data_IF_091812903478
#
_entry.id   IF_091812903478
#
_cell.length_a   1.000
_cell.length_b   1.000
_cell.length_c   1.000
_cell.angle_alpha   90.00
_cell.angle_beta   90.00
_cell.angle_gamma   90.00
#
_symmetry.space_group_name_H-M   'P 1'
#
loop_
_entity.id
_entity.type
_entity.pdbx_description
1 polymer ?
#
# COMPACT_ATOMS: atom_id res chain seq x y z
N UNK A 1 -13.67 -10.78 -29.95
CA UNK A 1 -14.01 -12.54 -30.09
C UNK A 1 -14.10 -12.63 -31.68
N UNK A 2 -15.52 -12.40 -31.59
CA UNK A 2 -16.09 -12.58 -33.19
C UNK A 2 -15.18 -12.38 -34.33
N UNK A 3 -14.14 -11.88 -34.40
CA UNK A 3 -13.44 -10.92 -35.61
C UNK A 3 -12.20 -12.00 -35.54
N UNK A 4 -11.72 -13.00 -34.80
CA UNK A 4 -10.64 -14.02 -34.42
C UNK A 4 -9.48 -13.00 -33.48
N UNK A 5 -8.97 -12.08 -33.84
CA UNK A 5 -8.17 -10.74 -32.74
C UNK A 5 -7.98 -11.10 -31.66
N UNK A 6 -8.81 -11.11 -30.40
CA UNK A 6 -8.89 -11.44 -29.06
C UNK A 6 -9.45 -12.53 -28.92
N UNK A 7 -8.63 -13.65 -28.00
CA UNK A 7 -8.88 -14.72 -27.13
C UNK A 7 -9.96 -14.35 -25.91
N UNK A 8 -9.51 -14.01 -25.46
CA UNK A 8 -9.77 -13.46 -24.03
C UNK A 8 -10.20 -12.04 -23.92
N UNK A 9 -11.54 -11.68 -23.17
CA UNK A 9 -11.95 -10.17 -22.94
C UNK A 9 -12.02 -10.15 -21.29
N UNK A 10 -10.97 -8.97 -21.04
CA UNK A 10 -10.82 -8.83 -19.56
C UNK A 10 -10.86 -7.50 -19.41
N UNK A 11 -10.97 -7.43 -17.68
CA UNK A 11 -10.64 -5.45 -17.11
C UNK A 11 -9.63 -5.74 -16.16
N UNK A 12 -9.08 -4.00 -16.36
CA UNK A 12 -8.96 -3.50 -15.04
C UNK A 12 -9.98 -3.10 -13.90
N UNK A 13 -9.35 -2.87 -12.60
CA UNK A 13 -10.95 -2.26 -11.74
C UNK A 13 -9.83 -1.99 -10.59
N UNK A 14 -10.33 -1.00 -10.36
CA UNK A 14 -9.95 0.61 -8.62
C UNK A 14 -11.05 0.94 -8.42
N UNK A 15 -12.11 0.36 -7.95
CA UNK A 15 -13.27 0.78 -7.32
C UNK A 15 -13.97 -0.24 -6.16
N UNK A 16 -14.69 -0.07 -5.58
CA UNK A 16 -14.85 -1.23 -4.37
C UNK A 16 -15.58 -2.07 -4.40
N UNK A 17 -16.00 -3.26 -3.78
CA UNK A 17 -16.94 -4.24 -3.66
C UNK A 17 -18.13 -4.55 -4.02
N UNK A 18 -18.90 -3.44 -4.23
CA UNK A 18 -20.35 -3.36 -4.93
C UNK A 18 -19.99 -3.07 -6.34
N UNK A 19 -19.53 -2.43 -6.46
CA UNK A 19 -18.64 -2.11 -8.47
C UNK A 19 -18.14 -3.48 -8.71
N UNK A 20 -17.14 -3.93 -7.86
CA UNK A 20 -16.67 -5.67 -8.40
C UNK A 20 -17.76 -6.66 -9.16
N UNK A 21 -18.87 -6.79 -7.55
CA UNK A 21 -19.81 -7.55 -7.84
C UNK A 21 -20.70 -7.61 -8.82
N UNK A 22 -21.29 -6.24 -9.33
CA UNK A 22 -21.86 -6.06 -10.58
C UNK A 22 -21.01 -6.30 -11.63
N UNK A 23 -19.62 -5.72 -11.91
CA UNK A 23 -18.79 -5.96 -12.85
C UNK A 23 -18.73 -7.88 -13.20
N UNK A 24 -18.61 -8.64 -11.92
CA UNK A 24 -18.34 -9.73 -12.40
C UNK A 24 -19.46 -10.60 -12.80
N UNK A 25 -20.93 -10.18 -11.97
CA UNK A 25 -22.22 -10.52 -12.08
C UNK A 25 -22.55 -10.23 -13.62
N UNK A 26 -22.08 -9.22 -14.00
CA UNK A 26 -22.77 -8.80 -15.77
C UNK A 26 -21.68 -10.02 -16.73
N UNK A 27 -21.08 -11.00 -15.74
CA UNK A 27 -20.84 -12.05 -17.20
C UNK A 27 -20.00 -11.81 -18.50
N UNK A 28 -19.28 -9.98 -18.44
CA UNK A 28 -18.60 -10.25 -19.99
C UNK A 28 -17.11 -10.11 -19.75
N UNK A 29 -16.54 -10.60 -18.29
CA UNK A 29 -15.05 -10.68 -17.94
C UNK A 29 -14.79 -11.90 -17.73
N UNK A 30 -13.66 -12.43 -18.67
CA UNK A 30 -13.01 -13.65 -18.07
C UNK A 30 -11.94 -13.53 -17.31
N UNK A 31 -11.08 -12.65 -16.80
CA UNK A 31 -10.38 -12.15 -15.55
C UNK A 31 -10.63 -10.94 -15.68
N UNK A 32 -10.57 -10.20 -14.16
CA UNK A 32 -10.00 -8.64 -13.73
C UNK A 32 -8.89 -8.95 -13.22
N UNK A 33 -8.07 -7.56 -13.58
CA UNK A 33 -6.63 -7.18 -12.78
C UNK A 33 -6.90 -6.25 -11.91
N UNK A 34 -6.87 -6.23 -10.56
CA UNK A 34 -7.36 -5.42 -9.27
C UNK A 34 -5.80 -5.20 -8.20
N UNK A 35 -6.46 -4.19 -7.85
CA UNK A 35 -5.28 -4.30 -6.15
C UNK A 35 -5.67 -5.10 -5.23
N UNK A 36 -4.74 -5.54 -4.88
CA UNK A 36 -4.72 -6.58 -3.48
C UNK A 36 -3.07 -6.41 -3.02
N UNK A 37 -2.74 -6.40 -1.63
CA UNK A 37 -1.58 -6.97 -0.81
C UNK A 37 -2.02 -6.87 0.59
N UNK A 38 -1.06 -7.09 1.02
CA UNK A 38 -0.49 -7.09 2.55
C UNK A 38 -1.37 -5.80 3.35
N UNK A 39 -1.38 -4.60 2.45
CA UNK A 39 -1.42 -3.23 3.09
C UNK A 39 -3.16 -2.77 2.43
N UNK A 40 -3.52 -3.76 1.17
CA UNK A 40 -4.60 -3.16 0.62
C UNK A 40 -5.42 -4.41 0.41
N UNK A 41 -6.21 -4.32 1.59
CA UNK A 41 -7.34 -5.78 1.00
C UNK A 41 -9.06 -5.19 1.38
N UNK A 42 -9.13 -4.44 0.47
CA UNK A 42 -10.82 -3.81 0.56
C UNK A 42 -11.32 -4.93 -0.35
N UNK A 43 -10.85 -5.16 -0.87
CA UNK A 43 -11.30 -6.35 -2.47
C UNK A 43 -11.57 -7.70 -2.18
N UNK A 44 -11.39 -7.98 -0.91
CA UNK A 44 -11.39 -9.40 -0.36
C UNK A 44 -12.61 -10.01 -0.89
N UNK A 45 -13.51 -9.90 -0.50
CA UNK A 45 -14.93 -10.28 -0.32
C UNK A 45 -15.33 -10.39 -2.15
N UNK A 46 -14.98 -9.10 -3.14
CA UNK A 46 -15.24 -9.65 -3.94
C UNK A 46 -14.18 -10.79 -4.98
N UNK A 47 -13.29 -10.50 -4.10
CA UNK A 47 -12.01 -11.23 -5.16
C UNK A 47 -12.64 -12.62 -4.67
N UNK A 48 -13.03 -12.95 -3.38
CA UNK A 48 -14.04 -14.11 -2.96
C UNK A 48 -15.09 -14.53 -4.04
N UNK A 49 -16.22 -13.27 -4.11
CA UNK A 49 -16.81 -13.81 -5.64
C UNK A 49 -16.39 -14.10 -6.64
N UNK A 50 -15.44 -13.07 -7.42
CA UNK A 50 -15.10 -13.80 -8.70
C UNK A 50 -14.60 -15.20 -8.72
N UNK A 51 -13.65 -15.52 -7.96
CA UNK A 51 -13.54 -17.19 -8.00
C UNK A 51 -14.47 -17.62 -8.09
N UNK A 52 -15.77 -17.38 -7.00
CA UNK A 52 -16.74 -18.49 -7.37
C UNK A 52 -17.62 -18.28 -8.70
N UNK A 53 -17.93 -17.63 -9.28
CA UNK A 53 -18.04 -17.01 -10.48
C UNK A 53 -17.50 -17.63 -11.61
N UNK A 54 -16.45 -18.45 -11.12
CA UNK A 54 -15.29 -18.11 -12.31
C UNK A 54 -14.37 -17.57 -13.37
N UNK A 55 -14.23 -16.75 -12.59
CA UNK A 55 -13.83 -15.11 -13.17
C UNK A 55 -12.31 -15.24 -12.77
N UNK A 56 -11.53 -15.34 -13.74
CA UNK A 56 -9.84 -14.96 -12.95
C UNK A 56 -9.28 -14.22 -12.25
N UNK A 57 -8.56 -14.09 -11.39
CA UNK A 57 -8.37 -12.58 -10.25
C UNK A 57 -6.68 -12.40 -10.96
N UNK A 58 -6.47 -11.52 -11.05
CA UNK A 58 -5.26 -11.10 -11.53
C UNK A 58 -4.44 -9.52 -10.62
N UNK A 59 -3.67 -10.29 -9.52
CA UNK A 59 -3.72 -8.89 -8.77
C UNK A 59 -2.44 -8.69 -9.00
N UNK A 60 -2.69 -6.74 -9.43
CA UNK A 60 -1.64 -5.58 -9.89
C UNK A 60 -0.80 -5.78 -8.41
N UNK A 61 0.31 -5.69 -8.06
CA UNK A 61 1.13 -4.84 -6.46
C UNK A 61 0.57 -5.83 -5.85
N UNK A 62 1.13 -6.49 -5.85
CA UNK A 62 1.59 -7.77 -4.87
C UNK A 62 2.96 -7.02 -3.25
N UNK A 63 3.49 -5.97 -3.90
CA UNK A 63 4.34 -5.75 -3.25
C UNK A 63 4.03 -3.88 -3.08
N UNK A 64 2.83 -3.44 -3.21
CA UNK A 64 2.33 -2.47 -2.64
C UNK A 64 2.77 -0.92 -3.38
N UNK A 65 3.39 -1.38 -4.94
CA UNK A 65 4.12 0.25 -5.95
C UNK A 65 5.46 0.15 -5.54
N UNK A 66 6.11 -0.87 -4.49
CA UNK A 66 7.41 -1.37 -4.35
C UNK A 66 7.53 -0.68 -2.60
N UNK A 67 6.46 -0.36 -2.27
CA UNK A 67 6.53 -0.25 -0.52
C UNK A 67 6.77 -1.44 0.27
N UNK A 68 6.70 -2.40 0.18
CA UNK A 68 6.84 -3.81 0.55
C UNK A 68 7.99 -4.23 -0.05
N UNK A 69 8.85 -3.72 -1.18
CA UNK A 69 10.15 -4.15 -1.94
C UNK A 69 11.40 -3.63 -1.26
N UNK A 70 11.51 -3.14 -0.10
CA UNK A 70 12.25 -2.63 0.65
C UNK A 70 11.98 -3.13 2.45
N UNK A 71 13.49 -2.95 3.10
CA UNK A 71 13.35 -3.71 4.01
C UNK A 71 12.46 -3.23 5.30
N UNK A 72 12.05 -3.56 6.19
CA UNK A 72 11.04 -3.24 7.75
C UNK A 72 11.35 -4.10 8.64
N UNK A 73 12.51 -3.66 10.21
CA UNK A 73 12.59 -4.27 10.91
C UNK A 73 10.84 -4.82 11.37
N UNK A 74 10.35 -3.82 11.69
CA UNK A 74 8.66 -4.03 12.15
C UNK A 74 7.62 -5.33 11.43
N UNK A 75 7.97 -5.10 9.90
CA UNK A 75 7.08 -5.98 9.21
C UNK A 75 8.05 -7.46 8.80
N UNK A 76 9.09 -7.31 8.39
CA UNK A 76 9.90 -8.85 8.66
C UNK A 76 9.93 -9.36 10.02
N UNK A 77 9.51 -8.91 10.82
CA UNK A 77 9.46 -9.89 11.87
C UNK A 77 8.25 -10.23 12.52
N UNK A 78 6.84 -9.96 11.42
CA UNK A 78 5.46 -10.35 11.68
C UNK A 78 5.50 -12.27 11.55
N UNK A 79 6.63 -12.78 10.43
CA UNK A 79 6.65 -13.80 10.15
C UNK A 79 7.96 -14.29 10.74
N UNK A 80 8.67 -15.67 11.52
CA UNK A 80 10.11 -15.75 12.20
C UNK A 80 10.89 -16.33 10.81
N UNK A 81 9.90 -17.17 9.98
CA UNK A 81 10.81 -17.81 9.13
C UNK A 81 10.70 -16.84 7.96
N UNK A 82 9.79 -15.85 7.33
CA UNK A 82 10.75 -15.17 6.42
C UNK A 82 11.03 -13.66 6.43
N UNK A 83 12.56 -13.98 6.18
CA UNK A 83 13.19 -12.58 6.41
C UNK A 83 13.07 -11.55 5.43
N UNK A 84 12.54 -12.05 4.08
CA UNK A 84 12.32 -10.81 3.14
C UNK A 84 11.08 -9.77 3.03
N UNK A 85 10.82 -9.02 3.04
CA UNK A 85 9.07 -8.50 3.23
C UNK A 85 9.10 -8.30 1.80
N UNK A 86 9.52 -7.87 0.68
CA UNK A 86 8.95 -8.83 -0.78
C UNK A 86 8.82 -10.31 -0.88
N UNK A 87 9.60 -11.22 -0.44
CA UNK A 87 8.68 -12.57 -0.29
C UNK A 87 7.48 -12.79 1.29
N UNK A 88 7.19 -12.13 2.14
CA UNK A 88 6.66 -12.17 2.70
C UNK A 88 5.24 -11.46 1.94
N UNK A 89 4.84 -10.37 0.91
CA UNK A 89 4.35 -9.78 0.70
C UNK A 89 3.86 -10.45 -0.93
N UNK A 90 4.69 -11.32 -1.21
CA UNK A 90 4.39 -11.91 -2.12
C UNK A 90 3.50 -13.65 -1.69
N UNK A 91 3.80 -14.24 -0.55
CA UNK A 91 3.29 -15.29 0.13
C UNK A 91 1.78 -14.63 0.53
N UNK A 92 1.57 -13.60 0.68
CA UNK A 92 0.36 -13.03 1.39
C UNK A 92 -0.93 -12.87 0.22
N UNK A 93 -0.10 -12.61 -1.00
CA UNK A 93 -1.16 -12.82 -2.24
C UNK A 93 -1.33 -14.15 -2.87
N UNK A 94 -0.26 -14.63 -2.93
CA UNK A 94 -0.20 -16.12 -2.97
C UNK A 94 -0.66 -17.13 -2.42
N UNK A 95 -0.89 -17.13 -1.33
CA UNK A 95 -2.13 -17.67 0.12
C UNK A 95 -3.43 -17.68 -0.36
N UNK A 96 -4.01 -16.37 -0.82
CA UNK A 96 -4.93 -16.55 -1.22
C UNK A 96 -5.66 -17.35 -2.37
N UNK A 97 -6.25 -18.34 -1.83
CA UNK A 97 -6.98 -20.05 -3.25
C UNK A 97 -7.70 -19.03 -3.97
N UNK A 98 -8.57 -17.55 -3.72
CA UNK A 98 -9.09 -16.95 -4.57
C UNK A 98 -8.46 -16.16 -6.06
N UNK A 99 -7.14 -15.56 -5.34
CA UNK A 99 -6.09 -15.24 -6.73
C UNK A 99 -5.69 -16.33 -7.60
N UNK A 100 -5.93 -15.80 -8.88
CA UNK A 100 -5.28 -16.99 -10.01
C UNK A 100 -4.39 -16.54 -10.80
N UNK A 101 -3.44 -15.18 -10.67
CA UNK A 101 -2.16 -15.07 -10.85
C UNK A 101 -1.20 -13.72 -9.84
N UNK A 102 -0.32 -13.58 -9.53
CA UNK A 102 0.41 -12.25 -8.83
C UNK A 102 0.86 -11.75 -10.06
N UNK A 103 0.82 -10.44 -10.12
CA UNK A 103 1.91 -9.67 -11.11
C UNK A 103 2.87 -8.41 -10.06
N UNK A 104 3.98 -9.25 -10.09
CA UNK A 104 5.21 -8.58 -9.77
C UNK A 104 6.20 -7.87 -10.26
N UNK A 105 6.50 -6.77 -10.10
CA UNK A 105 7.20 -5.91 -11.14
C UNK A 105 8.41 -5.97 -10.58
N UNK A 106 9.74 -5.87 -11.19
CA UNK A 106 10.84 -6.13 -11.24
C UNK A 106 11.87 -5.18 -11.85
N UNK A 107 12.70 -4.85 -11.50
CA UNK A 107 13.74 -3.62 -12.03
C UNK A 107 15.06 -4.68 -12.70
N UNK A 108 15.09 -5.78 -11.56
CA UNK A 108 16.66 -7.04 -11.19
C UNK A 108 16.54 -7.55 -11.50
N UNK A 109 17.67 -8.48 -12.16
CA UNK A 109 17.47 -10.07 -12.74
C UNK A 109 17.77 -10.60 -11.46
N UNK A 110 17.66 -10.33 -9.89
CA UNK A 110 17.93 -10.55 -8.93
C UNK A 110 16.60 -11.13 -7.92
N UNK A 111 15.80 -10.09 -8.48
CA UNK A 111 14.71 -9.86 -7.97
C UNK A 111 13.17 -11.20 -8.92
N UNK A 112 13.80 -11.49 -10.08
CA UNK A 112 12.95 -12.05 -10.80
C UNK A 112 13.84 -13.51 -10.08
N UNK A 113 14.43 -14.25 -9.72
CA UNK A 113 15.21 -15.18 -9.66
C UNK A 113 14.71 -15.07 -8.07
N UNK A 114 14.74 -13.78 -7.14
CA UNK A 114 14.03 -14.47 -5.77
C UNK A 114 12.55 -14.80 -5.84
N UNK A 115 11.64 -14.13 -6.85
CA UNK A 115 10.19 -14.08 -7.28
C UNK A 115 9.96 -15.10 -7.50
N UNK A 116 10.97 -15.82 -8.31
CA UNK A 116 10.15 -17.20 -9.15
C UNK A 116 11.12 -18.31 -8.25
N UNK A 117 12.38 -17.97 -7.29
CA UNK A 117 11.96 -19.22 -6.01
C UNK A 117 10.82 -19.09 -5.07
N UNK A 118 10.57 -17.55 -4.68
CA UNK A 118 9.29 -17.47 -3.67
C UNK A 118 8.14 -18.45 -4.85
N UNK A 119 7.52 -18.13 -5.98
CA UNK A 119 6.61 -18.42 -6.04
C UNK A 119 6.93 -19.79 -6.68
N UNK A 120 7.75 -20.67 -6.72
CA UNK A 120 7.67 -22.15 -6.72
C UNK A 120 7.79 -23.23 -6.06
N UNK A 121 8.08 -22.03 -4.59
CA UNK A 121 8.10 -22.91 -3.33
C UNK A 121 6.58 -23.15 -2.83
N UNK A 122 6.14 -24.68 -2.67
CA UNK A 122 5.00 -25.28 -2.33
C UNK A 122 4.54 -24.36 -0.81
N UNK A 123 5.18 -24.34 0.16
CA UNK A 123 5.10 -23.71 1.29
C UNK A 123 4.08 -22.03 1.73
N UNK A 124 2.86 -22.50 1.62
CA UNK A 124 1.49 -21.47 1.86
C UNK A 124 1.67 -21.09 3.25
N UNK A 125 1.45 -20.08 3.60
CA UNK A 125 1.11 -19.33 4.85
C UNK A 125 0.41 -19.88 5.10
N UNK A 126 0.24 -20.74 6.12
CA UNK A 126 -0.50 -21.16 7.31
C UNK A 126 -1.59 -20.58 8.18
N UNK A 127 -2.99 -20.88 8.33
CA UNK A 127 -4.02 -19.81 8.91
C UNK A 127 -3.20 -19.36 10.11
N UNK A 128 -2.07 -19.62 10.90
CA UNK A 128 -1.63 -19.42 11.71
C UNK A 128 -0.53 -17.93 11.44
N UNK A 129 -0.23 -18.30 10.72
CA UNK A 129 0.36 -17.33 10.17
C UNK A 129 -0.20 -15.91 9.25
N UNK A 130 -1.41 -16.06 8.59
CA UNK A 130 -2.16 -15.26 8.01
C UNK A 130 -2.94 -14.49 9.75
N UNK A 131 -3.19 -15.64 10.28
CA UNK A 131 -3.83 -14.20 11.62
C UNK A 131 -2.64 -13.77 12.44
N UNK A 132 -1.67 -13.82 12.43
CA UNK A 132 -0.63 -13.25 13.17
C UNK A 132 0.06 -12.14 12.32
N UNK A 133 -0.11 -11.98 10.88
CA UNK A 133 -0.24 -11.13 10.12
C UNK A 133 -1.39 -10.23 10.69
N UNK A 134 -2.78 -10.48 10.73
CA UNK A 134 -3.43 -9.96 10.69
C UNK A 134 -3.41 -9.10 12.55
N UNK A 135 -3.60 -9.80 13.39
CA UNK A 135 -2.71 -8.92 14.78
C UNK A 135 -2.17 -7.84 14.73
N UNK A 136 -0.60 -8.24 14.18
CA UNK A 136 0.23 -7.56 14.10
C UNK A 136 -0.26 -6.48 13.25
N UNK A 137 -0.89 -6.14 11.60
CA UNK A 137 -1.44 -4.93 11.30
C UNK A 137 -2.41 -4.17 12.11
N UNK A 138 -3.25 -5.12 13.07
CA UNK A 138 -4.40 -4.48 13.91
C UNK A 138 -3.66 -3.31 14.94
N UNK A 139 -2.65 -4.22 15.40
CA UNK A 139 -1.96 -3.29 16.34
C UNK A 139 -0.74 -2.12 15.59
N UNK A 140 -0.56 -2.04 14.41
CA UNK A 140 0.54 -1.25 14.04
C UNK A 140 -1.12 -0.31 13.42
N UNK A 141 -1.69 -0.64 12.97
CA UNK A 141 -2.83 0.21 12.67
C UNK A 141 -3.61 1.28 13.69
N UNK A 142 -3.82 0.66 15.61
CA UNK A 142 -3.94 1.39 16.89
C UNK A 142 -2.73 2.14 16.46
N UNK A 143 -2.15 1.82 16.78
CA UNK A 143 -0.29 2.72 16.75
C UNK A 143 -0.38 4.02 15.86
N UNK A 144 -0.70 3.67 14.63
CA UNK A 144 -0.74 4.77 13.86
C UNK A 144 -2.09 5.68 13.68
N UNK A 145 -2.93 5.14 14.53
CA UNK A 145 -4.26 6.24 14.84
C UNK A 145 -3.98 7.11 16.23
N UNK A 146 -2.81 7.16 16.97
CA UNK A 146 -1.94 7.55 17.92
C UNK A 146 -1.67 9.50 16.93
N UNK A 147 -1.52 8.94 15.77
CA UNK A 147 -0.83 9.85 14.96
C UNK A 147 -1.96 10.80 14.15
N UNK A 148 -1.60 11.64 13.59
CA UNK A 148 -2.13 12.39 12.03
C UNK A 148 -3.03 11.19 11.54
N UNK A 149 -4.79 11.68 11.41
CA UNK A 149 -5.40 10.48 10.79
C UNK A 149 -5.61 11.09 9.17
N UNK A 150 -4.62 12.30 8.83
CA UNK A 150 -4.97 12.60 7.19
C UNK A 150 -6.17 13.07 7.11
N UNK A 151 -7.07 13.80 7.84
CA UNK A 151 -8.43 14.34 7.90
C UNK A 151 -8.47 15.80 7.15
N UNK A 152 -7.06 16.21 6.85
CA UNK A 152 -6.87 17.73 6.05
C UNK A 152 -7.90 19.17 7.10
N UNK A 153 -8.34 18.77 7.80
CA UNK A 153 -8.82 20.10 8.62
C UNK A 153 -7.43 21.19 9.05
N UNK A 154 -6.63 21.27 8.70
CA UNK A 154 -5.63 21.75 9.00
C UNK A 154 -5.17 22.79 7.50
N UNK A 155 -5.73 22.32 6.68
CA UNK A 155 -5.74 22.98 5.66
C UNK A 155 -6.61 24.37 5.01
N UNK A 156 -6.44 24.74 3.90
CA UNK A 156 -4.94 25.28 3.36
C UNK A 156 -4.19 25.91 4.33
N UNK A 157 -2.47 25.06 4.45
CA UNK A 157 -1.47 26.09 4.51
C UNK A 157 -1.25 27.22 3.66
N UNK A 158 -1.12 28.23 4.33
CA UNK A 158 -0.42 29.74 3.97
C UNK A 158 0.42 29.88 3.34
N UNK A 159 1.41 28.61 3.38
CA UNK A 159 2.72 28.22 2.29
C UNK A 159 2.70 27.32 1.86
N UNK A 160 1.60 26.47 1.43
CA UNK A 160 1.54 25.71 0.93
C UNK A 160 2.10 24.25 1.40
N UNK A 161 2.06 24.22 2.48
CA UNK A 161 3.05 22.40 3.01
C UNK A 161 1.86 22.06 3.08
N UNK A 162 2.41 20.56 2.36
CA UNK A 162 1.30 19.79 2.06
C UNK A 162 1.05 18.81 3.53
N UNK A 163 0.87 19.00 4.69
CA UNK A 163 0.26 18.71 6.14
C UNK A 163 0.21 17.28 6.36
N UNK A 164 -1.32 17.01 5.81
CA UNK A 164 -1.66 15.70 5.81
C UNK A 164 -0.83 14.66 5.29
N UNK A 165 -0.37 14.72 3.71
CA UNK A 165 0.51 14.15 2.99
C UNK A 165 1.87 14.00 3.55
N UNK A 166 2.53 15.18 4.28
CA UNK A 166 4.02 14.76 4.94
C UNK A 166 3.71 13.89 6.20
N UNK A 167 2.71 14.17 6.80
CA UNK A 167 2.43 12.77 7.96
C UNK A 167 1.93 11.53 7.27
N UNK A 168 1.09 11.29 6.37
CA UNK A 168 0.96 10.49 6.02
C UNK A 168 2.81 9.30 5.97
N UNK A 169 3.21 9.96 4.82
CA UNK A 169 4.79 9.64 5.05
C UNK A 169 5.55 9.55 6.02
N UNK A 170 5.88 10.20 7.39
CA UNK A 170 6.16 9.92 8.48
C UNK A 170 5.59 8.89 9.21
N UNK A 171 4.19 8.79 8.99
CA UNK A 171 3.39 7.84 10.17
C UNK A 171 3.99 6.55 9.47
N UNK A 172 4.26 6.45 7.99
CA UNK A 172 4.64 5.13 7.03
C UNK A 172 5.94 4.31 7.82
N UNK A 173 6.71 5.41 8.06
CA UNK A 173 8.18 5.47 8.08
C UNK A 173 8.45 4.54 9.47
N UNK A 174 7.45 5.72 10.60
CA UNK A 174 7.61 5.58 11.96
C UNK A 174 6.79 4.18 12.31
N UNK A 175 5.77 3.78 12.07
CA UNK A 175 4.88 2.89 12.54
C UNK A 175 5.14 1.62 11.82
N UNK A 176 5.53 1.93 10.10
CA UNK A 176 5.42 0.52 9.55
C UNK A 176 7.15 0.20 8.95
N UNK A 177 7.77 1.12 9.74
CA UNK A 177 9.61 1.08 8.98
C UNK A 177 9.28 1.03 7.62
N UNK A 178 8.85 1.48 7.02
CA UNK A 178 9.08 1.86 5.50
C UNK A 178 9.45 3.36 5.62
N UNK A 179 10.87 3.19 5.73
CA UNK A 179 11.43 4.19 5.58
C UNK A 179 12.29 4.87 4.34
N UNK A 180 12.76 3.84 3.38
CA UNK A 180 13.04 4.46 2.24
C UNK A 180 11.42 4.53 1.06
N UNK A 181 10.61 4.33 1.35
CA UNK A 181 9.57 4.54 0.51
C UNK A 181 8.95 5.81 0.92
N UNK A 182 9.18 5.85 2.30
CA UNK A 182 8.48 7.47 3.04
C UNK A 182 9.48 8.42 2.49
N UNK A 183 10.24 8.42 2.44
CA UNK A 183 11.78 9.38 2.34
C UNK A 183 11.54 9.87 0.60
N UNK A 184 11.31 8.63 0.01
CA UNK A 184 11.34 8.94 -2.09
C UNK A 184 10.18 9.51 -2.01
N UNK A 185 8.69 9.32 -0.97
CA UNK A 185 7.48 9.39 -1.30
C UNK A 185 7.38 11.46 -0.75
N UNK A 186 8.39 11.86 0.64
CA UNK A 186 8.49 12.81 0.50
C UNK A 186 9.55 13.43 -0.61
N UNK A 187 10.73 13.36 -0.90
CA UNK A 187 11.47 13.91 -1.74
C UNK A 187 10.57 14.38 -3.19
N UNK A 188 9.56 13.52 -3.30
CA UNK A 188 8.82 13.45 -4.33
C UNK A 188 8.10 14.81 -4.65
N UNK A 189 7.52 15.20 -3.01
CA UNK A 189 6.45 16.81 -2.64
C UNK A 189 7.36 17.89 -3.59
N UNK A 190 6.34 18.79 -4.43
CA UNK A 190 6.94 19.73 -5.27
C UNK A 190 7.53 19.59 -6.29
N UNK A 191 7.92 18.36 -7.09
CA UNK A 191 8.49 17.50 -8.06
C UNK A 191 7.82 17.47 -9.25
N UNK A 192 6.72 17.58 -9.48
CA UNK A 192 5.69 17.62 -10.76
C UNK A 192 4.33 18.12 -10.38
N UNK A 193 3.32 18.16 -11.75
CA UNK A 193 2.20 18.57 -11.57
C UNK A 193 1.38 17.21 -10.77
N UNK A 194 1.68 16.09 -10.12
CA UNK A 194 0.84 15.44 -9.52
C UNK A 194 0.99 15.39 -8.01
N UNK A 195 2.62 15.61 -7.66
CA UNK A 195 2.90 15.82 -6.66
C UNK A 195 2.79 17.63 -6.08
N UNK A 196 1.71 18.48 -5.96
CA UNK A 196 1.77 19.88 -5.75
C UNK A 196 2.12 20.03 -4.36
N UNK A 197 2.56 21.47 -4.11
CA UNK A 197 2.92 21.86 -3.02
C UNK A 197 4.16 21.92 -2.61
N UNK A 198 4.34 22.05 -1.26
CA UNK A 198 5.98 22.64 -0.10
C UNK A 198 5.57 21.22 0.98
N UNK A 199 7.24 21.17 0.85
CA UNK A 199 7.59 19.73 1.83
C UNK A 199 7.19 20.77 3.39
N UNK A 200 7.94 20.55 4.64
CA UNK A 200 7.89 20.71 5.30
C UNK A 200 8.80 21.74 6.07
N UNK A 201 10.04 22.28 5.26
CA UNK A 201 11.08 23.01 5.48
C UNK A 201 10.34 24.47 4.97
N UNK A 202 9.34 24.52 4.01
CA UNK A 202 8.62 25.52 3.74
C UNK A 202 7.87 26.18 5.25
N UNK A 203 7.59 25.47 6.00
CA UNK A 203 6.57 25.98 7.33
C UNK A 203 7.72 26.88 7.76
N UNK A 204 6.51 28.44 8.67
CA UNK A 204 6.99 29.13 9.05
C UNK A 204 6.79 29.87 10.25
N UNK A 205 6.32 28.12 11.36
CA UNK A 205 5.72 28.41 12.10
C UNK A 205 4.67 28.85 12.75
N UNK A 206 3.72 29.52 12.01
CA UNK A 206 2.55 30.88 12.14
C UNK A 206 1.70 30.09 12.80
N UNK A 207 1.15 28.44 13.21
CA UNK A 207 0.45 28.21 14.77
C UNK A 207 -0.92 28.15 13.54
N UNK A 208 -1.42 28.58 12.31
CA UNK A 208 -2.79 28.65 11.84
C UNK A 208 -3.14 27.29 11.84
N UNK A 209 -2.34 25.84 11.50
CA UNK A 209 -2.64 24.59 11.47
C UNK A 209 -3.19 24.05 12.75
N UNK A 210 -2.81 23.89 14.12
CA UNK A 210 -2.75 23.40 14.93
C UNK A 210 -4.00 23.88 16.06
N UNK A 211 -4.50 25.62 15.15
CA UNK A 211 -5.74 25.86 15.68
C UNK A 211 -7.13 25.32 15.39
N UNK A 212 -6.92 24.56 14.03
CA UNK A 212 -8.10 23.67 12.94
C UNK A 212 -7.89 22.18 13.35
N UNK A 213 -6.89 21.75 13.73
CA UNK A 213 -6.74 20.47 14.44
C UNK A 213 -7.17 20.01 15.41
N UNK A 214 -8.39 18.56 14.95
CA UNK A 214 -9.68 18.19 16.09
C UNK A 214 -8.51 17.57 17.13
N UNK A 215 -7.34 16.82 16.73
CA UNK A 215 -6.41 16.20 17.71
C UNK A 215 -5.55 16.63 18.55
N UNK A 216 -5.32 17.77 18.20
CA UNK A 216 -5.05 19.03 18.80
C UNK A 216 -3.10 18.44 18.95
N UNK A 217 -2.89 17.82 18.06
CA UNK A 217 -1.81 17.83 17.40
C UNK A 217 -0.59 19.38 17.35
N UNK A 218 0.59 19.11 17.53
CA UNK A 218 1.58 19.57 17.81
C UNK A 218 2.08 19.63 16.83
N UNK A 219 1.22 20.58 15.66
CA UNK A 219 1.65 20.39 13.94
C UNK A 219 3.11 21.36 14.09
N UNK A 220 3.51 22.12 14.09
CA UNK A 220 4.92 22.90 13.86
C UNK A 220 6.22 21.67 14.61
N UNK A 221 6.31 21.48 15.22
CA UNK A 221 7.19 20.58 15.96
C UNK A 221 7.49 18.91 15.04
N UNK A 222 6.20 18.40 14.89
CA UNK A 222 5.77 17.10 14.33
C UNK A 222 6.80 17.49 13.01
N UNK A 223 5.95 18.92 12.15
CA UNK A 223 6.55 19.09 10.99
C UNK A 223 8.39 19.12 10.66
N UNK A 224 8.67 19.44 11.77
CA UNK A 224 10.23 19.81 11.72
C UNK A 224 10.54 17.85 12.46
N UNK A 225 10.04 17.42 12.91
CA UNK A 225 10.59 15.42 13.30
C UNK A 225 10.35 15.16 11.86
N UNK A 226 9.51 15.59 11.35
CA UNK A 226 9.29 14.63 9.86
C UNK A 226 10.11 14.95 8.65
N UNK A 227 10.70 16.59 8.20
CA UNK A 227 11.78 17.16 7.99
C UNK A 227 12.99 16.27 7.83
N UNK A 228 13.42 16.73 9.50
CA UNK A 228 14.70 15.47 10.01
C UNK A 228 14.37 14.30 9.55
N UNK A 229 13.62 13.33 9.70
CA UNK A 229 13.16 11.94 9.43
C UNK A 229 13.45 11.54 8.07
N UNK A 230 12.87 12.29 7.50
CA UNK A 230 12.17 12.23 6.05
C UNK A 230 13.25 12.72 4.98
N UNK A 231 13.83 13.66 5.19
CA UNK A 231 15.12 14.20 4.51
C UNK A 231 16.02 13.17 3.82
N UNK A 232 16.83 13.36 2.59
CA UNK A 232 17.76 12.21 1.94
C UNK A 232 18.89 13.07 2.84
N UNK A 233 19.97 13.06 2.90
CA UNK A 233 21.20 12.98 3.05
C UNK A 233 21.61 13.27 1.77
#
# INVERSE_FOLDING_TARGET
QNQGLVKHVCCSFHDNNVALRKIVDSGMFEAITLQYNILDRQLEDGIAHAHAKGVGVVVMGPVAGGRLGTSSDVLNSMIPNIRRLPELALRFVLANPNVSVALSGMSEISQVDENAATASDPSVLSQADLAAIDEHLARLKKMADLYCTGCGYCMPCPNDVQIPKIFDRYNRGRVYGLWDAAKAGYAAIGASEWEKGNRADACIDCGACETKCPQKLPIRKQLKEAHAALKKD
#
